data_IF_789516416695
#
_entry.id   IF_789516416695
#
_cell.length_a   1.000
_cell.length_b   1.000
_cell.length_c   1.000
_cell.angle_alpha   90.00
_cell.angle_beta   90.00
_cell.angle_gamma   90.00
#
_symmetry.space_group_name_H-M   'P 1'
#
loop_
_entity.id
_entity.type
_entity.pdbx_description
1 polymer ?
#
# COMPACT_ATOMS: atom_id res chain seq x y z
N UNK A 1 33.37 -10.19 -29.18
CA UNK A 1 32.03 -9.91 -28.50
C UNK A 1 32.15 -9.54 -27.00
N UNK A 2 33.41 -9.69 -25.87
CA UNK A 2 33.53 -8.66 -24.82
C UNK A 2 32.87 -7.44 -24.60
N UNK A 3 33.68 -6.61 -25.61
CA UNK A 3 33.07 -5.27 -25.56
C UNK A 3 31.51 -4.82 -25.54
N UNK A 4 30.79 -5.76 -26.89
CA UNK A 4 28.94 -5.34 -26.41
C UNK A 4 28.46 -5.76 -24.69
N UNK A 5 29.23 -6.94 -24.28
CA UNK A 5 28.79 -7.05 -22.90
C UNK A 5 29.25 -6.12 -22.19
N UNK A 6 30.04 -5.27 -21.74
CA UNK A 6 30.56 -4.40 -21.10
C UNK A 6 29.63 -3.24 -21.41
N UNK A 7 29.32 -2.87 -22.55
CA UNK A 7 28.51 -1.70 -22.57
C UNK A 7 26.89 -1.84 -22.22
N UNK A 8 26.79 -3.47 -22.62
CA UNK A 8 25.42 -3.61 -21.59
C UNK A 8 25.21 -3.93 -20.61
N UNK A 9 26.18 -3.50 -19.58
CA UNK A 9 26.39 -3.08 -17.98
C UNK A 9 27.22 -2.05 -17.56
N UNK A 10 26.98 -1.23 -18.69
CA UNK A 10 27.95 -0.32 -18.08
C UNK A 10 26.94 1.30 -17.07
N UNK A 11 27.22 1.50 -16.40
CA UNK A 11 26.36 2.18 -15.39
C UNK A 11 25.89 3.60 -16.30
N UNK A 12 27.10 4.08 -16.43
CA UNK A 12 26.86 5.97 -17.49
C UNK A 12 25.96 5.09 -18.84
N UNK A 13 25.96 4.46 -19.70
CA UNK A 13 25.56 4.23 -20.74
C UNK A 13 24.07 4.04 -20.49
N UNK A 14 23.23 2.81 -19.45
CA UNK A 14 22.52 2.76 -19.23
C UNK A 14 21.80 3.57 -18.25
N UNK A 15 22.34 4.59 -17.36
CA UNK A 15 22.02 5.50 -16.32
C UNK A 15 21.41 6.75 -17.40
N UNK A 16 22.26 6.73 -18.14
CA UNK A 16 21.73 7.99 -19.03
C UNK A 16 20.38 7.39 -20.06
N UNK A 17 20.18 6.58 -20.35
CA UNK A 17 18.99 5.89 -20.85
C UNK A 17 17.78 6.26 -19.99
N UNK A 18 18.52 5.60 -18.60
CA UNK A 18 16.82 5.55 -17.75
C UNK A 18 16.55 7.05 -16.99
N UNK A 19 17.95 7.54 -17.17
CA UNK A 19 17.19 9.27 -16.49
C UNK A 19 16.70 10.21 -17.77
N UNK A 20 16.62 9.72 -19.17
CA UNK A 20 16.14 10.48 -20.34
C UNK A 20 14.65 10.19 -20.33
N UNK A 21 13.84 10.83 -19.60
CA UNK A 21 12.04 10.86 -19.33
C UNK A 21 11.90 11.45 -20.69
N UNK A 22 10.87 10.31 -21.21
CA UNK A 22 9.95 10.56 -21.90
C UNK A 22 9.06 10.61 -21.58
N UNK A 23 8.52 11.85 -22.12
CA UNK A 23 6.87 12.80 -21.47
C UNK A 23 5.95 12.29 -22.27
N UNK A 24 5.49 10.51 -21.90
CA UNK A 24 4.32 10.15 -22.83
C UNK A 24 3.11 10.99 -21.66
N UNK A 25 2.92 11.94 -22.23
CA UNK A 25 1.01 12.50 -21.33
C UNK A 25 0.52 11.63 -20.87
N UNK A 26 0.35 10.93 -21.49
CA UNK A 26 -0.40 9.40 -20.50
C UNK A 26 0.31 8.36 -19.65
N UNK A 27 1.28 8.92 -19.09
CA UNK A 27 2.46 8.11 -18.18
C UNK A 27 2.40 8.70 -16.96
N UNK A 28 1.74 8.54 -15.67
CA UNK A 28 2.00 9.32 -14.11
C UNK A 28 3.27 9.13 -14.05
N UNK A 29 4.08 9.84 -13.95
CA UNK A 29 5.93 9.47 -14.09
C UNK A 29 5.74 9.83 -12.02
N UNK A 30 5.28 10.32 -11.65
CA UNK A 30 5.46 10.49 -10.12
C UNK A 30 5.60 9.18 -9.40
N UNK A 31 4.26 8.37 -9.67
CA UNK A 31 3.86 6.95 -8.91
C UNK A 31 5.45 6.24 -9.29
N UNK A 32 6.21 6.38 -10.48
CA UNK A 32 7.24 5.76 -11.11
C UNK A 32 8.33 5.73 -9.87
N UNK A 33 8.72 7.06 -9.82
CA UNK A 33 9.87 7.87 -9.23
C UNK A 33 9.47 7.38 -7.67
N UNK A 34 8.32 7.65 -6.68
CA UNK A 34 8.10 7.10 -5.14
C UNK A 34 8.50 5.71 -5.13
N UNK A 35 8.09 5.13 -6.17
CA UNK A 35 8.06 3.45 -6.27
C UNK A 35 9.92 2.99 -5.52
N UNK A 36 10.96 3.75 -6.67
CA UNK A 36 12.01 3.59 -6.94
C UNK A 36 12.60 4.46 -5.58
N UNK A 37 12.19 5.18 -5.04
CA UNK A 37 13.01 5.39 -3.50
C UNK A 37 12.40 4.41 -2.44
N UNK A 38 11.17 4.11 -2.63
CA UNK A 38 10.48 3.05 -1.76
C UNK A 38 11.27 1.80 -1.92
N UNK A 39 11.65 1.08 -3.00
CA UNK A 39 12.37 0.08 -3.61
C UNK A 39 14.10 0.05 -2.53
N UNK A 40 14.47 1.39 -2.99
CA UNK A 40 15.94 1.70 -2.07
C UNK A 40 15.77 1.68 -0.69
N UNK A 41 14.71 2.37 0.01
CA UNK A 41 14.25 1.99 1.42
C UNK A 41 13.82 0.48 1.80
N UNK A 42 13.50 -0.13 1.58
CA UNK A 42 13.34 -1.51 1.31
C UNK A 42 14.62 -2.25 1.51
N UNK A 43 15.51 -2.03 0.73
CA UNK A 43 16.86 -2.75 0.50
C UNK A 43 17.53 -2.87 1.37
N UNK A 44 17.66 -0.92 1.94
CA UNK A 44 18.52 -0.68 3.12
C UNK A 44 17.79 -1.38 4.88
N UNK A 45 16.35 -1.46 4.47
CA UNK A 45 15.57 -2.28 5.47
C UNK A 45 16.41 -3.82 5.48
N UNK A 46 16.24 -4.22 4.52
CA UNK A 46 16.17 -5.50 4.48
C UNK A 46 17.92 -6.23 4.81
N UNK A 47 18.76 -5.22 4.41
CA UNK A 47 20.37 -5.32 5.12
C UNK A 47 20.45 -5.35 6.49
N UNK A 48 20.06 -4.17 7.09
CA UNK A 48 20.19 -3.91 8.40
C UNK A 48 18.99 -4.94 9.25
N UNK A 49 18.13 -5.63 8.84
CA UNK A 49 17.40 -6.73 9.62
C UNK A 49 18.51 -7.73 9.64
N UNK A 50 18.79 -8.17 8.43
CA UNK A 50 19.28 -9.80 8.13
C UNK A 50 20.91 -9.18 9.00
N UNK A 51 21.32 -8.50 9.28
CA UNK A 51 22.89 -8.34 10.64
C UNK A 51 22.16 -8.39 12.09
N UNK A 52 20.88 -7.34 12.03
CA UNK A 52 20.73 -7.69 13.64
C UNK A 52 20.25 -8.95 14.04
N UNK A 53 19.74 -9.66 13.19
CA UNK A 53 19.33 -11.54 13.14
C UNK A 53 20.17 -12.23 12.87
N UNK A 54 21.31 -11.93 12.46
CA UNK A 54 22.71 -12.75 12.62
C UNK A 54 23.12 -12.64 14.05
N UNK A 55 23.96 -13.98 13.93
CA UNK A 55 24.04 -14.10 15.50
C UNK A 55 25.86 -13.33 15.74
N UNK A 56 26.09 -12.05 14.57
CA UNK A 56 27.51 -11.53 14.80
C UNK A 56 27.28 -10.45 15.74
N UNK A 57 26.12 -10.24 16.13
CA UNK A 57 26.05 -8.83 16.74
C UNK A 57 25.83 -8.89 18.51
N UNK A 58 27.17 -8.15 19.42
CA UNK A 58 26.17 -8.33 20.94
C UNK A 58 24.57 -8.03 20.71
N UNK A 59 24.19 -8.51 22.16
CA UNK A 59 22.70 -8.45 22.44
C UNK A 59 22.92 -6.90 22.91
N UNK A 60 23.74 -6.16 24.13
CA UNK A 60 24.03 -5.21 24.36
C UNK A 60 24.07 -3.80 23.19
N UNK A 61 24.91 -4.18 21.58
CA UNK A 61 24.94 -3.12 21.31
C UNK A 61 23.77 -2.86 20.20
N UNK A 62 23.07 -4.32 19.87
CA UNK A 62 21.38 -3.95 19.87
C UNK A 62 20.70 -3.17 20.53
N UNK A 63 20.72 -3.27 21.65
CA UNK A 63 19.85 -2.15 22.91
C UNK A 63 20.50 -0.92 22.90
N UNK A 64 21.89 -0.53 22.79
CA UNK A 64 21.90 0.65 22.28
C UNK A 64 21.63 1.31 21.18
N UNK A 65 21.69 0.49 20.17
CA UNK A 65 20.97 0.72 18.80
C UNK A 65 19.68 1.26 18.65
N UNK A 66 18.51 0.31 19.11
CA UNK A 66 17.59 0.60 19.32
C UNK A 66 17.47 1.61 20.39
N UNK A 67 17.69 2.26 21.15
CA UNK A 67 17.52 3.18 21.87
C UNK A 67 17.85 4.58 21.32
N UNK A 68 18.57 4.67 19.98
CA UNK A 68 19.59 6.01 19.18
C UNK A 68 17.89 6.45 18.76
N UNK A 69 17.73 7.50 18.90
CA UNK A 69 16.52 8.15 17.82
C UNK A 69 16.78 7.76 16.33
N UNK A 70 17.70 8.14 15.72
CA UNK A 70 18.40 7.92 14.60
C UNK A 70 18.29 7.04 13.65
N UNK A 71 18.02 5.66 14.40
CA UNK A 71 17.64 4.38 14.19
C UNK A 71 16.35 4.17 13.79
N UNK A 72 15.00 5.02 14.31
CA UNK A 72 14.24 4.73 14.50
C UNK A 72 13.40 5.16 12.74
N UNK A 73 14.31 5.52 11.62
CA UNK A 73 14.34 5.88 9.90
C UNK A 73 14.45 4.23 9.55
N UNK A 74 15.19 3.19 10.44
CA UNK A 74 15.21 1.73 9.87
C UNK A 74 14.27 1.03 10.05
N UNK A 75 13.99 1.26 11.83
CA UNK A 75 12.96 0.29 12.50
C UNK A 75 11.73 0.66 12.20
N UNK A 76 11.38 1.83 11.50
CA UNK A 76 9.76 2.44 11.25
C UNK A 76 9.67 2.46 10.16
N UNK A 77 10.66 1.82 9.49
CA UNK A 77 10.27 1.62 7.81
C UNK A 77 9.60 0.59 6.72
N UNK A 78 8.88 -0.22 7.93
CA UNK A 78 7.53 -0.88 7.77
C UNK A 78 6.44 -0.33 7.23
N UNK A 79 6.63 0.58 7.21
CA UNK A 79 5.60 1.08 6.49
C UNK A 79 5.98 1.62 4.91
N UNK A 80 7.37 1.65 4.20
CA UNK A 80 7.47 1.50 3.12
C UNK A 80 6.86 0.85 1.91
N UNK A 81 6.75 -0.57 2.47
CA UNK A 81 5.80 -1.36 1.47
C UNK A 81 4.41 -0.67 1.34
N UNK A 82 3.76 0.19 2.39
CA UNK A 82 2.58 0.82 1.85
C UNK A 82 2.61 1.62 0.68
N UNK A 83 3.34 2.11 0.38
CA UNK A 83 3.91 2.97 -0.67
C UNK A 83 3.30 2.33 -1.79
N UNK A 84 3.55 0.52 -1.97
CA UNK A 84 3.23 0.25 -2.93
C UNK A 84 1.91 -0.78 -3.44
N UNK A 85 1.35 -0.96 -2.44
CA UNK A 85 -0.22 -0.82 -1.86
C UNK A 85 -1.17 0.34 -2.28
N UNK A 86 -0.57 1.49 -2.08
CA UNK A 86 -1.05 2.95 -2.44
C UNK A 86 -1.02 3.10 -4.28
N UNK A 87 0.00 3.18 -4.51
CA UNK A 87 0.37 3.50 -6.21
C UNK A 87 0.04 2.23 -6.61
N UNK A 88 -0.81 0.97 -5.88
CA UNK A 88 -0.87 -0.37 -6.48
C UNK A 88 -2.67 0.26 -7.07
N UNK A 89 -3.05 0.53 -6.04
CA UNK A 89 -4.85 0.99 -5.64
C UNK A 89 -4.77 2.12 -6.98
N UNK A 90 -4.33 3.23 -6.50
CA UNK A 90 -4.09 4.55 -7.54
C UNK A 90 -4.27 3.83 -9.02
N UNK A 91 -3.14 3.07 -9.52
CA UNK A 91 -3.12 3.26 -10.87
C UNK A 91 -4.24 2.27 -11.48
N UNK A 92 -4.91 1.64 -10.36
CA UNK A 92 -5.80 0.08 -11.02
C UNK A 92 -7.12 0.61 -11.10
N UNK A 93 -7.53 2.14 -10.66
CA UNK A 93 -8.74 2.92 -10.27
C UNK A 93 -8.42 3.77 -11.69
N UNK A 94 -7.36 4.83 -11.88
CA UNK A 94 -7.23 5.62 -12.99
C UNK A 94 -6.92 4.93 -14.27
N UNK A 95 -6.00 3.61 -14.68
CA UNK A 95 -6.83 3.24 -15.54
C UNK A 95 -7.84 2.85 -15.91
N UNK A 96 -8.96 1.90 -15.25
CA UNK A 96 -10.05 1.56 -15.26
C UNK A 96 -10.81 2.48 -15.74
N UNK A 97 -10.76 3.45 -14.81
CA UNK A 97 -11.82 4.90 -15.47
C UNK A 97 -11.76 5.38 -16.75
N UNK A 98 -10.37 5.55 -17.02
CA UNK A 98 -9.64 6.06 -18.64
C UNK A 98 -10.06 5.33 -19.58
N UNK A 99 -10.29 3.46 -19.14
CA UNK A 99 -10.37 3.11 -20.62
C UNK A 99 -11.76 2.32 -20.42
N UNK A 100 -12.91 3.06 -19.54
CA UNK A 100 -14.40 3.31 -20.02
C UNK A 100 -14.51 4.63 -20.83
N UNK A 101 -13.79 5.84 -20.63
CA UNK A 101 -13.78 6.57 -21.45
C UNK A 101 -13.13 6.75 -22.73
N UNK A 102 -12.15 5.77 -23.19
CA UNK A 102 -12.32 5.49 -24.66
C UNK A 102 -13.44 4.46 -25.02
N UNK A 103 -14.16 3.67 -24.59
CA UNK A 103 -15.35 3.33 -25.00
C UNK A 103 -15.28 1.68 -25.27
N UNK A 104 -14.17 0.92 -24.23
CA UNK A 104 -13.86 0.01 -24.37
C UNK A 104 -15.12 -0.99 -23.52
N UNK A 105 -15.35 -1.89 -23.73
CA UNK A 105 -16.47 -2.92 -23.25
C UNK A 105 -16.00 -3.28 -21.97
N UNK A 106 -16.50 -3.31 -21.06
CA UNK A 106 -16.65 -3.67 -19.35
C UNK A 106 -15.76 -5.06 -19.26
N UNK A 107 -16.20 -6.23 -20.56
CA UNK A 107 -16.28 -7.49 -20.76
C UNK A 107 -14.74 -7.32 -21.06
N UNK A 108 -14.14 -6.52 -21.85
CA UNK A 108 -12.53 -6.89 -22.27
C UNK A 108 -11.14 -6.02 -21.47
N UNK A 109 -12.27 -4.64 -20.41
CA UNK A 109 -11.11 -4.36 -19.59
C UNK A 109 -11.79 -4.91 -18.08
N UNK A 110 -12.15 -5.82 -17.93
CA UNK A 110 -12.28 -6.58 -16.74
C UNK A 110 -11.23 -7.72 -17.04
N UNK A 111 -11.18 -8.14 -18.51
CA UNK A 111 -9.74 -8.68 -19.01
C UNK A 111 -8.31 -8.70 -18.76
N UNK A 112 -8.37 -7.73 -19.11
CA UNK A 112 -7.30 -6.43 -18.71
C UNK A 112 -7.14 -6.37 -17.19
N UNK A 113 -8.35 -6.30 -16.61
CA UNK A 113 -8.12 -6.28 -15.21
C UNK A 113 -7.58 -7.82 -14.53
N UNK A 114 -7.81 -8.86 -15.43
CA UNK A 114 -7.66 -10.13 -15.09
C UNK A 114 -6.45 -10.81 -15.48
N UNK A 115 -5.39 -9.67 -16.25
CA UNK A 115 -4.67 -10.12 -17.57
C UNK A 115 -2.83 -9.77 -16.67
N UNK A 116 -3.25 -8.66 -15.50
CA UNK A 116 -1.27 -8.23 -15.12
C UNK A 116 -2.06 -8.32 -14.09
N UNK A 117 -0.93 -8.75 -13.08
CA UNK A 117 -0.42 -9.15 -11.19
C UNK A 117 -2.06 -9.03 -10.76
N UNK A 118 -3.13 -8.77 -10.85
CA UNK A 118 -4.70 -9.10 -10.69
C UNK A 118 -4.78 -10.36 -9.90
N UNK A 119 -4.18 -11.13 -11.04
CA UNK A 119 -4.93 -12.97 -10.53
C UNK A 119 -4.19 -13.84 -9.44
N UNK A 120 -3.61 -13.02 -8.61
CA UNK A 120 -2.93 -13.30 -7.03
C UNK A 120 -4.16 -12.01 -6.15
N UNK A 121 -4.01 -10.69 -6.90
CA UNK A 121 -4.98 -10.04 -5.61
C UNK A 121 -6.34 -10.27 -5.64
N UNK A 122 -6.86 -10.87 -7.09
CA UNK A 122 -8.16 -11.09 -6.76
C UNK A 122 -8.51 -12.39 -6.21
N UNK A 123 -7.29 -13.58 -6.03
CA UNK A 123 -7.52 -15.19 -5.03
C UNK A 123 -7.70 -14.48 -3.63
N UNK A 124 -7.11 -12.97 -3.52
CA UNK A 124 -6.64 -12.78 -1.93
C UNK A 124 -8.37 -12.11 -1.67
N UNK A 125 -8.81 -10.91 -2.77
CA UNK A 125 -9.90 -10.57 -2.35
C UNK A 125 -11.29 -11.38 -2.81
N UNK A 126 -11.32 -12.75 -3.46
CA UNK A 126 -12.00 -13.70 -3.62
C UNK A 126 -12.04 -14.36 -2.32
N UNK A 127 -11.14 -14.81 -1.56
CA UNK A 127 -10.98 -15.14 -0.15
C UNK A 127 -11.20 -13.98 0.97
N UNK A 128 -11.21 -12.35 0.80
CA UNK A 128 -11.80 -11.81 1.47
C UNK A 128 -13.10 -11.70 1.23
N UNK A 129 -14.05 -11.14 0.23
CA UNK A 129 -15.24 -11.56 -0.47
C UNK A 129 -15.99 -12.91 0.22
N UNK A 130 -15.69 -14.09 0.07
CA UNK A 130 -15.85 -15.10 0.75
C UNK A 130 -16.27 -14.97 2.37
N UNK A 131 -15.32 -14.40 2.84
CA UNK A 131 -15.44 -14.47 4.23
C UNK A 131 -16.17 -13.31 4.82
N UNK A 132 -16.08 -11.97 3.83
CA UNK A 132 -17.50 -11.25 4.20
C UNK A 132 -18.74 -11.31 3.79
N UNK A 133 -18.99 -12.60 2.85
CA UNK A 133 -20.40 -13.10 2.30
C UNK A 133 -20.41 -14.35 3.05
N UNK A 134 -19.67 -15.07 3.51
CA UNK A 134 -20.29 -15.84 4.91
C UNK A 134 -20.67 -15.14 6.07
N UNK A 135 -20.03 -14.04 6.05
CA UNK A 135 -20.92 -13.33 7.73
C UNK A 135 -22.18 -12.46 7.29
N UNK A 136 -22.36 -12.22 5.60
CA UNK A 136 -23.74 -11.57 5.36
C UNK A 136 -24.86 -12.73 4.61
N UNK A 137 -24.21 -13.72 4.88
CA UNK A 137 -25.41 -14.76 4.05
C UNK A 137 -26.78 -14.42 4.79
N UNK A 138 -27.66 -13.49 4.39
CA UNK A 138 -29.29 -14.04 4.18
C UNK A 138 -30.15 -13.10 3.35
N UNK A 139 -29.71 -11.83 2.41
CA UNK A 139 -30.14 -11.02 2.14
C UNK A 139 -29.86 -10.99 0.97
N UNK A 140 -28.72 -10.73 0.14
CA UNK A 140 -28.02 -10.00 -1.53
C UNK A 140 -27.75 -11.05 -2.40
N UNK A 141 -27.32 -12.24 -2.50
CA UNK A 141 -26.31 -13.21 -3.28
C UNK A 141 -27.44 -13.73 -4.52
N UNK A 142 -28.76 -14.02 -4.26
CA UNK A 142 -29.60 -14.46 -4.86
C UNK A 142 -30.28 -14.09 -5.87
N UNK A 143 -30.09 -12.50 -5.98
CA UNK A 143 -30.74 -10.95 -6.73
C UNK A 143 -30.08 -10.74 -8.25
N UNK A 144 -28.51 -11.42 -7.88
CA UNK A 144 -28.08 -9.89 -8.90
C UNK A 144 -27.18 -11.14 -9.89
N UNK A 145 -27.35 -13.23 -9.65
CA UNK A 145 -26.71 -13.64 -10.97
C UNK A 145 -28.27 -13.91 -11.68
N UNK A 146 -29.42 -13.19 -12.00
CA UNK A 146 -30.20 -13.30 -12.89
C UNK A 146 -30.50 -11.90 -13.51
N UNK A 147 -29.85 -11.08 -13.34
CA UNK A 147 -29.97 -9.71 -13.86
C UNK A 147 -28.96 -9.32 -14.94
N UNK A 148 -27.90 -10.56 -15.45
CA UNK A 148 -26.55 -10.50 -16.80
C UNK A 148 -26.89 -11.04 -18.01
N UNK A 149 -28.04 -11.14 -17.67
CA UNK A 149 -28.89 -11.88 -19.20
C UNK A 149 -30.09 -11.06 -19.73
N UNK A 150 -30.08 -9.89 -19.56
CA UNK A 150 -30.95 -8.73 -20.65
C UNK A 150 -30.15 -7.59 -20.56
N UNK A 151 -30.02 -7.11 -22.02
CA UNK A 151 -29.57 -6.10 -23.08
C UNK A 151 -29.87 -4.60 -22.52
N UNK A 152 -29.22 -3.76 -22.54
CA UNK A 152 -29.16 -2.16 -22.52
C UNK A 152 -29.46 -1.53 -21.93
N UNK A 153 -28.66 -0.63 -21.91
CA UNK A 153 -28.90 0.79 -21.71
C UNK A 153 -28.69 0.94 -19.84
N UNK A 154 -28.54 0.85 -19.04
CA UNK A 154 -28.79 1.38 -17.74
C UNK A 154 -27.30 0.76 -16.58
N UNK A 155 -26.14 0.35 -16.85
CA UNK A 155 -25.67 -0.50 -16.09
C UNK A 155 -24.37 0.54 -15.45
N UNK A 156 -24.44 1.35 -15.52
CA UNK A 156 -23.17 2.50 -14.93
C UNK A 156 -23.74 3.36 -14.08
N UNK A 157 -24.60 3.64 -12.95
CA UNK A 157 -24.74 3.84 -12.30
C UNK A 157 -24.67 3.13 -10.28
N UNK A 158 -25.02 1.67 -11.22
CA UNK A 158 -24.94 0.51 -10.34
C UNK A 158 -23.88 0.36 -9.89
N UNK A 159 -22.89 -0.16 -10.53
CA UNK A 159 -21.17 -0.75 -10.27
C UNK A 159 -20.67 1.05 -9.91
N UNK A 160 -20.69 1.95 -10.38
CA UNK A 160 -20.09 3.24 -9.55
C UNK A 160 -20.37 2.99 -7.86
N UNK A 161 -21.68 2.80 -7.83
CA UNK A 161 -22.28 2.61 -6.17
C UNK A 161 -21.84 1.26 -5.23
N UNK A 162 -21.15 0.34 -6.15
CA UNK A 162 -20.41 -0.97 -5.35
C UNK A 162 -19.28 -0.52 -5.73
N UNK A 163 -18.57 -0.09 -5.92
CA UNK A 163 -17.06 0.52 -5.97
C UNK A 163 -17.06 1.49 -4.45
N UNK A 164 -18.20 2.37 -4.61
CA UNK A 164 -18.32 3.17 -3.55
C UNK A 164 -18.75 2.13 -2.48
N UNK A 165 -19.62 1.61 -2.62
CA UNK A 165 -19.51 0.58 -0.94
C UNK A 165 -18.49 0.07 -0.67
N UNK A 166 -17.80 -0.65 -1.45
CA UNK A 166 -16.72 -1.49 -1.32
C UNK A 166 -15.39 -0.89 -0.63
N UNK A 167 -15.10 0.24 -1.30
CA UNK A 167 -14.09 1.02 -0.75
C UNK A 167 -14.69 1.67 0.85
N UNK A 168 -16.23 1.93 1.36
CA UNK A 168 -16.47 2.16 2.04
C UNK A 168 -16.30 1.10 3.41
N UNK A 169 -16.29 -0.07 3.40
CA UNK A 169 -16.29 -1.66 4.42
C UNK A 169 -14.81 -1.94 4.16
N UNK A 170 -14.21 -1.21 2.84
CA UNK A 170 -12.70 -1.45 3.28
C UNK A 170 -11.72 -0.53 3.96
N UNK A 171 -12.53 0.84 3.96
CA UNK A 171 -11.86 1.97 4.69
C UNK A 171 -12.20 1.61 6.57
N UNK A 172 -13.36 0.97 6.66
CA UNK A 172 -13.26 0.70 7.94
C UNK A 172 -12.31 -0.57 8.72
N UNK A 173 -12.65 -1.37 7.87
CA UNK A 173 -11.57 -2.79 7.52
C UNK A 173 -10.15 -2.48 8.01
N UNK A 174 -9.70 -1.74 6.88
CA UNK A 174 -8.73 -1.37 7.17
C UNK A 174 -7.91 -1.15 8.49
N UNK A 175 -8.67 -0.04 8.99
CA UNK A 175 -8.56 0.20 10.44
C UNK A 175 -8.50 -0.68 12.05
N UNK A 176 -10.00 -1.06 11.33
CA UNK A 176 -10.58 -2.33 12.70
C UNK A 176 -9.62 -3.43 13.09
N UNK A 177 -9.25 -4.27 11.89
CA UNK A 177 -8.41 -5.27 11.89
C UNK A 177 -6.88 -5.12 12.25
N UNK A 178 -6.03 -4.34 11.84
CA UNK A 178 -5.12 -4.16 12.72
C UNK A 178 -4.87 -3.65 14.30
N UNK A 179 -5.89 -2.74 15.00
CA UNK A 179 -6.39 -2.54 16.09
C UNK A 179 -6.35 -4.17 16.57
N UNK A 180 -7.43 -4.73 15.95
CA UNK A 180 -7.74 -5.83 17.01
C UNK A 180 -6.66 -7.29 17.06
N UNK A 181 -6.21 -7.06 15.95
CA UNK A 181 -5.01 -8.21 16.01
C UNK A 181 -4.32 -7.73 16.83
N UNK A 182 -3.61 -6.32 16.73
CA UNK A 182 -2.86 -5.75 17.91
C UNK A 182 -3.18 -6.03 19.17
N UNK A 183 -4.01 -5.99 19.11
CA UNK A 183 -5.34 -6.13 20.49
C UNK A 183 -5.28 -7.18 21.08
N UNK A 184 -5.51 -8.34 20.49
CA UNK A 184 -6.11 -9.87 20.76
C UNK A 184 -4.41 -10.43 21.02
N UNK A 185 -3.54 -9.93 20.34
CA UNK A 185 -2.13 -10.89 20.57
C UNK A 185 -1.39 -9.88 21.07
N UNK A 186 -1.75 -8.67 22.12
CA UNK A 186 -0.35 -7.69 22.83
C UNK A 186 0.41 -7.93 21.74
N UNK A 187 0.62 -6.87 20.83
CA UNK A 187 1.26 -7.05 19.81
C UNK A 187 2.49 -5.26 20.10
N UNK A 188 3.77 -5.51 20.03
CA UNK A 188 4.38 -4.25 19.82
C UNK A 188 4.42 -3.72 18.94
N UNK A 189 4.47 -2.39 19.06
CA UNK A 189 4.36 -1.46 17.89
C UNK A 189 5.30 -1.78 16.43
N UNK A 190 6.08 -2.35 16.87
CA UNK A 190 7.59 -2.30 15.93
C UNK A 190 8.26 -3.68 15.75
N UNK A 191 9.09 -4.20 14.64
CA UNK A 191 9.41 -5.42 14.46
C UNK A 191 10.54 -6.11 15.26
N UNK A 192 10.46 -5.91 16.41
CA UNK A 192 11.16 -7.00 17.70
C UNK A 192 10.89 -7.71 18.49
N UNK A 193 8.93 -7.75 18.18
CA UNK A 193 8.20 -8.51 18.64
C UNK A 193 8.10 -10.04 17.69
N UNK A 194 8.69 -10.81 17.99
CA UNK A 194 9.03 -12.28 17.32
C UNK A 194 7.12 -12.28 16.98
N UNK A 195 6.20 -12.07 17.38
CA UNK A 195 5.22 -12.24 17.18
C UNK A 195 4.19 -11.49 15.90
N UNK A 196 5.08 -10.02 15.54
CA UNK A 196 4.77 -9.14 14.95
C UNK A 196 4.45 -9.79 13.42
N UNK A 197 6.07 -9.97 12.86
CA UNK A 197 6.03 -10.19 12.02
C UNK A 197 4.64 -11.42 11.42
N UNK A 198 5.12 -12.83 11.75
CA UNK A 198 3.70 -13.57 11.13
C UNK A 198 2.77 -13.44 11.89
N UNK A 199 2.17 -12.34 12.35
CA UNK A 199 0.87 -12.17 13.16
C UNK A 199 0.39 -10.61 12.27
N UNK A 200 1.06 -9.74 12.22
CA UNK A 200 0.92 -8.54 11.47
C UNK A 200 1.42 -7.75 10.41
N UNK A 201 2.41 -8.19 9.89
CA UNK A 201 3.18 -7.87 8.89
C UNK A 201 3.60 -8.56 7.71
N UNK A 202 2.98 -9.99 8.12
CA UNK A 202 3.30 -11.03 6.72
C UNK A 202 1.76 -10.76 5.93
N UNK A 203 0.84 -10.39 7.00
CA UNK A 203 -0.21 -10.74 6.93
C UNK A 203 -1.18 -9.67 5.74
N UNK A 204 -1.93 -9.74 4.85
CA UNK A 204 -2.25 -9.09 3.59
C UNK A 204 -3.81 -8.22 3.93
N UNK A 205 -3.96 -9.00 5.02
CA UNK A 205 -5.58 -8.16 6.44
C UNK A 205 -4.96 -6.95 6.58
N UNK A 206 -3.94 -6.71 7.15
CA UNK A 206 -3.81 -5.29 8.09
C UNK A 206 -2.95 -4.29 7.39
N UNK A 207 -2.73 -4.84 5.95
CA UNK A 207 -2.23 -4.10 5.43
C UNK A 207 -3.16 -3.02 3.37
N UNK A 208 -4.55 -3.95 4.24
CA UNK A 208 -5.31 -3.17 2.81
C UNK A 208 -5.70 -1.79 3.10
N UNK A 209 -6.01 -1.02 4.19
CA UNK A 209 -6.04 0.42 4.39
C UNK A 209 -4.95 1.16 3.36
N UNK A 210 -4.05 1.43 3.38
CA UNK A 210 -3.48 1.77 2.01
C UNK A 210 -3.46 1.51 0.92
N UNK A 211 -4.57 0.62 -0.17
CA UNK A 211 -4.48 0.27 -0.40
C UNK A 211 -5.82 0.65 -1.58
N UNK A 212 -6.51 0.86 0.02
CA UNK A 212 -7.76 1.82 -0.28
C UNK A 212 -7.90 3.40 -0.47
N UNK A 213 -7.19 3.69 0.09
CA UNK A 213 -6.83 5.36 0.13
C UNK A 213 -6.14 5.49 -1.01
N UNK A 214 -5.07 4.31 -1.80
CA UNK A 214 -5.03 4.37 -3.45
C UNK A 214 -6.24 4.58 -4.24
N UNK A 215 -6.91 3.67 -4.46
CA UNK A 215 -8.17 3.54 -5.04
C UNK A 215 -8.97 4.98 -4.54
N UNK A 216 -9.10 5.62 -3.61
CA UNK A 216 -9.33 6.52 -3.50
C UNK A 216 -8.86 7.86 -4.19
N UNK A 217 -7.79 8.24 -4.08
CA UNK A 217 -7.04 9.00 -4.38
C UNK A 217 -6.81 8.77 -6.43
N UNK A 218 -6.91 7.39 -6.95
CA UNK A 218 -7.03 7.46 -8.25
C UNK A 218 -8.14 7.56 -8.51
N UNK A 219 -9.44 7.78 -8.29
CA UNK A 219 -10.66 8.15 -8.47
C UNK A 219 -10.57 10.06 -7.98
N UNK A 220 -9.87 10.56 -7.46
CA UNK A 220 -10.53 11.96 -7.63
C UNK A 220 -9.30 13.12 -8.26
N UNK A 221 -8.20 11.66 -8.43
CA UNK A 221 -6.76 12.32 -9.90
C UNK A 221 -7.61 12.42 -11.20
N UNK A 222 -8.95 11.20 -11.56
CA UNK A 222 -9.62 11.20 -12.60
C UNK A 222 -10.33 12.44 -13.07
N UNK A 223 -11.05 12.60 -11.89
CA UNK A 223 -12.28 13.62 -11.69
C UNK A 223 -11.15 15.10 -11.80
N UNK A 224 -10.42 15.45 -11.09
CA UNK A 224 -9.80 16.30 -11.35
C UNK A 224 -8.49 16.37 -12.17
N UNK A 225 -8.92 16.58 -14.00
CA UNK A 225 -8.10 17.29 -15.09
C UNK A 225 -7.30 18.38 -15.08
N UNK A 226 -6.82 18.59 -13.78
CA UNK A 226 -6.06 19.99 -13.53
C UNK A 226 -5.05 20.00 -12.41
N UNK A 227 -3.91 19.32 -11.93
CA UNK A 227 -3.52 19.77 -10.42
C UNK A 227 -2.71 21.45 -10.85
N UNK A 228 -3.22 22.15 -10.40
CA UNK A 228 -2.72 23.39 -9.80
C UNK A 228 -1.79 22.86 -8.48
N UNK A 229 -0.25 23.01 -9.29
CA UNK A 229 0.68 22.49 -8.15
C UNK A 229 0.54 23.18 -6.46
N UNK A 230 -0.17 22.82 -5.92
CA UNK A 230 0.16 23.63 -4.30
C UNK A 230 1.42 22.64 -3.45
N UNK A 231 2.32 24.31 -3.55
CA UNK A 231 3.85 24.02 -2.84
C UNK A 231 3.70 23.69 -1.56
N UNK A 232 2.76 24.41 -1.06
CA UNK A 232 2.23 24.50 0.50
C UNK A 232 1.92 23.36 1.36
N UNK A 233 1.36 21.85 0.06
CA UNK A 233 1.22 21.05 0.64
C UNK A 233 2.12 19.99 0.69
N UNK A 234 2.96 20.23 0.09
CA UNK A 234 4.34 19.29 0.16
C UNK A 234 4.97 19.46 1.52
N UNK A 235 4.75 20.47 2.02
CA UNK A 235 5.64 20.83 3.25
C UNK A 235 4.87 19.63 4.40
N UNK A 236 3.48 19.78 4.47
CA UNK A 236 2.57 19.26 5.12
C UNK A 236 3.24 17.29 4.90
N UNK A 237 2.75 17.56 4.07
CA UNK A 237 3.08 15.62 3.15
C UNK A 237 4.36 15.37 3.97
N UNK A 238 5.37 16.23 3.51
CA UNK A 238 6.64 15.47 4.33
C UNK A 238 7.56 15.61 5.55
N UNK A 239 6.20 16.50 6.62
CA UNK A 239 6.04 16.59 7.91
C UNK A 239 5.32 15.27 8.45
N UNK A 240 4.17 14.82 7.86
CA UNK A 240 3.35 13.74 8.08
C UNK A 240 4.06 12.79 7.76
N UNK A 241 4.97 12.39 6.39
CA UNK A 241 5.81 11.43 6.38
C UNK A 241 6.78 10.88 7.35
N UNK A 242 7.11 11.89 7.80
CA UNK A 242 8.41 11.89 9.04
C UNK A 242 7.83 11.49 10.27
N UNK A 243 6.67 12.44 10.93
CA UNK A 243 5.60 12.13 11.86
C UNK A 243 5.55 10.19 12.02
N UNK A 244 5.07 10.23 10.84
CA UNK A 244 4.95 8.65 10.31
C UNK A 244 5.70 7.83 11.20
N UNK A 245 6.70 8.23 10.92
CA UNK A 245 8.25 6.90 11.17
C UNK A 245 8.58 7.30 12.67
N UNK A 246 8.21 8.55 12.75
CA UNK A 246 8.81 8.74 14.19
C UNK A 246 7.81 8.33 15.58
N UNK A 247 6.60 8.55 14.90
CA UNK A 247 5.54 8.28 15.50
C UNK A 247 5.35 7.25 16.96
N UNK A 248 6.12 6.20 16.49
CA UNK A 248 6.50 4.68 17.06
C UNK A 248 7.55 5.04 18.28
N UNK A 249 8.14 5.53 18.30
CA UNK A 249 9.48 5.87 19.12
C UNK A 249 9.09 5.90 20.40
N UNK A 250 8.52 6.68 21.12
CA UNK A 250 7.87 6.97 22.56
C UNK A 250 7.34 5.13 22.85
N UNK A 251 6.58 4.64 21.88
CA UNK A 251 6.09 3.14 22.24
C UNK A 251 6.88 2.24 22.09
N UNK A 252 8.31 2.49 22.12
CA UNK A 252 9.55 0.74 21.65
C UNK A 252 10.28 1.23 22.88
N UNK A 253 10.35 2.03 23.59
CA UNK A 253 11.87 2.93 24.41
C UNK A 253 10.86 2.37 25.64
N UNK A 254 9.63 2.84 25.69
CA UNK A 254 8.85 2.45 27.06
C UNK A 254 9.06 0.63 27.41
N UNK A 255 9.77 0.59 28.72
CA UNK A 255 9.79 -0.60 29.51
C UNK A 255 8.56 -1.39 30.01
N UNK A 256 7.30 -0.60 29.88
CA UNK A 256 5.77 -1.28 29.54
C UNK A 256 5.72 -1.36 28.38
N UNK A 257 4.84 -2.70 27.88
CA UNK A 257 3.84 -2.45 26.60
C UNK A 257 2.92 -1.95 26.75
N UNK A 258 2.33 -1.17 26.46
CA UNK A 258 1.25 -0.43 26.76
C UNK A 258 0.90 -1.00 25.83
N UNK A 259 -0.67 -1.94 25.65
CA UNK A 259 -1.39 -2.69 24.88
C UNK A 259 -2.43 -1.69 23.87
N UNK A 260 -3.06 -0.16 24.22
CA UNK A 260 -3.64 0.38 23.81
C UNK A 260 -2.72 1.18 22.81
N UNK A 261 -1.58 2.31 23.66
CA UNK A 261 -1.12 2.82 22.77
C UNK A 261 -0.24 1.51 21.57
N UNK A 262 0.00 0.64 21.34
CA UNK A 262 0.30 -0.24 20.39
C UNK A 262 -0.64 -0.67 19.59
N UNK A 263 -1.99 -1.02 20.22
CA UNK A 263 -2.37 -1.10 19.43
C UNK A 263 -3.35 -0.12 18.20
N UNK A 264 -3.36 0.84 18.81
CA UNK A 264 -3.43 1.90 18.10
C UNK A 264 -2.64 2.78 17.50
N UNK A 265 -1.26 2.99 17.44
CA UNK A 265 -0.56 2.72 16.40
C UNK A 265 -0.21 1.74 15.18
N UNK A 266 -0.36 0.98 15.36
CA UNK A 266 -0.68 -0.10 14.65
C UNK A 266 -1.79 -0.37 13.65
N UNK A 267 -3.27 0.49 14.03
CA UNK A 267 -4.10 1.13 13.52
C UNK A 267 -3.76 2.08 12.75
N UNK A 268 -3.20 3.00 12.84
CA UNK A 268 -3.38 4.66 12.48
C UNK A 268 -2.40 4.66 11.51
N UNK A 269 -1.02 4.27 11.75
CA UNK A 269 -0.35 4.57 11.09
C UNK A 269 0.10 4.26 9.55
N UNK A 270 -0.30 2.87 9.50
CA UNK A 270 -0.23 2.78 7.90
C UNK A 270 -1.35 3.46 6.80
N UNK A 271 -2.60 3.71 7.19
CA UNK A 271 -3.70 4.69 6.93
C UNK A 271 -2.85 5.93 6.60
N UNK A 272 -2.06 6.62 7.77
CA UNK A 272 -1.69 8.07 8.27
C UNK A 272 -0.68 8.19 7.06
N UNK A 273 0.65 6.98 6.63
CA UNK A 273 1.25 7.10 5.39
C UNK A 273 0.70 7.02 4.17
N UNK A 274 -0.32 6.61 3.85
CA UNK A 274 -0.64 6.68 2.71
C UNK A 274 -1.48 7.85 2.73
N UNK A 275 -2.15 8.89 3.72
CA UNK A 275 -2.57 10.30 3.51
C UNK A 275 -1.21 10.93 2.90
N UNK A 276 -0.20 10.50 4.12
CA UNK A 276 0.32 11.63 3.86
C UNK A 276 1.36 11.63 2.48
N UNK A 277 1.07 10.58 1.56
CA UNK A 277 1.63 10.05 0.58
C UNK A 277 0.54 10.60 -0.49
N UNK A 278 -0.41 11.01 -0.42
CA UNK A 278 -1.54 11.47 -1.45
C UNK A 278 -1.29 12.66 -1.47
#
# INVERSE_FOLDING_TARGET
>A
SSHELFIAFSFLSNGHKIFKSTRKLEQLLCPNGIKAISMMWVILVHEYFMILYAPLSNFLDIQKWKNDDANMFIIGATVSVDTFFMTGGLVTVYTFLRSLDKGISLTNSCSLCYGSNIHQFIKLLWKWSSLEVCASNLVSVSRYTTLCSLSDYSCTTNEVAFVRFECSWGFVSGWSIPFIVGYVNNLGSLPFDANFNPLYYIQTYTKFGPYVIGMILGYIIYEIKKSDMVCGLWVISLAGLVACVYAGHNLMISTEKDKWGNSLFLAFNRPAWAIALS
#
